data_IF_030977118733
#
_entry.id   IF_030977118733
#
_cell.length_a   1.000
_cell.length_b   1.000
_cell.length_c   1.000
_cell.angle_alpha   90.00
_cell.angle_beta   90.00
_cell.angle_gamma   90.00
#
_symmetry.space_group_name_H-M   'P 1'
#
loop_
_entity.id
_entity.type
_entity.pdbx_description
1 polymer ?
#
# COMPACT_ATOMS: atom_id res chain seq x y z
N UNK A 1 29.96 -16.37 12.43
CA UNK A 1 28.70 -16.88 13.24
C UNK A 1 27.72 -16.83 11.88
N UNK A 2 27.47 -18.00 12.12
CA UNK A 2 26.41 -18.84 11.07
C UNK A 2 24.93 -18.02 11.48
N UNK A 3 24.50 -16.64 10.68
CA UNK A 3 23.49 -16.31 11.58
C UNK A 3 22.23 -16.28 10.06
N UNK A 4 21.28 -16.30 9.93
CA UNK A 4 20.24 -16.25 8.81
C UNK A 4 19.54 -15.06 9.21
N UNK A 5 18.61 -14.49 7.79
CA UNK A 5 18.09 -13.49 7.76
C UNK A 5 16.59 -14.05 7.14
N UNK A 6 15.60 -13.12 7.81
CA UNK A 6 14.00 -13.18 7.04
C UNK A 6 14.34 -12.17 6.27
N UNK A 7 13.86 -12.09 5.51
CA UNK A 7 13.79 -11.00 4.33
C UNK A 7 12.43 -10.95 3.49
N UNK A 8 11.70 -9.90 3.98
CA UNK A 8 10.14 -9.86 3.50
C UNK A 8 10.00 -8.34 2.57
N UNK A 9 9.27 -9.05 1.34
CA UNK A 9 9.24 -8.47 0.03
C UNK A 9 7.95 -8.48 -0.35
N UNK A 10 7.53 -7.53 -1.51
CA UNK A 10 6.16 -7.28 -2.09
C UNK A 10 6.47 -7.46 -3.57
N UNK A 11 5.61 -7.58 -4.32
CA UNK A 11 6.03 -7.37 -5.70
C UNK A 11 5.06 -5.91 -6.08
N UNK A 12 5.73 -4.50 -6.54
CA UNK A 12 5.31 -3.52 -7.28
C UNK A 12 5.23 -3.19 -8.78
N UNK A 13 4.60 -2.55 -9.17
CA UNK A 13 4.48 -2.33 -10.74
C UNK A 13 4.09 -0.71 -10.87
N UNK A 14 4.27 -0.25 -11.96
CA UNK A 14 4.12 1.29 -12.40
C UNK A 14 2.92 1.87 -12.52
N UNK A 15 1.84 0.73 -12.33
CA UNK A 15 0.39 0.76 -12.26
C UNK A 15 -0.27 0.71 -10.74
N UNK A 16 0.78 0.64 -9.85
CA UNK A 16 0.12 0.35 -8.80
C UNK A 16 -0.81 2.14 -7.80
N UNK A 17 -1.16 1.82 -7.38
CA UNK A 17 -2.10 3.26 -7.09
C UNK A 17 -1.30 3.39 -5.69
N UNK A 18 -0.72 4.53 -5.30
CA UNK A 18 -0.69 5.39 -4.18
C UNK A 18 -1.10 6.74 -4.76
N UNK A 19 -2.61 6.86 -4.04
CA UNK A 19 -3.58 8.25 -3.95
C UNK A 19 -3.68 8.82 -2.68
N UNK A 20 -3.21 9.75 -2.24
CA UNK A 20 -3.53 10.98 -1.46
C UNK A 20 -4.93 11.63 -1.91
N UNK A 21 -5.93 11.42 -1.38
CA UNK A 21 -7.06 12.68 -0.91
C UNK A 21 -7.48 13.12 -0.12
N UNK A 22 -7.36 14.51 -0.15
CA UNK A 22 -8.09 15.67 1.11
C UNK A 22 -9.32 15.24 0.91
N UNK A 23 -10.36 15.27 2.44
CA UNK A 23 -11.66 15.83 2.52
C UNK A 23 -12.19 16.61 1.64
N UNK A 24 -11.32 17.50 1.42
CA UNK A 24 -11.72 19.00 0.70
C UNK A 24 -11.94 18.56 -0.86
N UNK A 25 -10.90 17.84 -1.55
CA UNK A 25 -11.19 16.94 -2.75
C UNK A 25 -12.48 16.69 -2.82
N UNK A 26 -12.65 15.70 -1.76
CA UNK A 26 -13.87 14.73 -1.59
C UNK A 26 -15.46 15.19 -2.02
N UNK A 27 -14.96 16.50 -1.19
CA UNK A 27 -16.48 16.79 -0.92
C UNK A 27 -16.83 18.07 -2.22
N UNK A 28 -15.79 18.21 -3.21
CA UNK A 28 -16.16 19.01 -4.58
C UNK A 28 -16.85 17.90 -5.11
N UNK A 29 -16.57 16.41 -5.18
CA UNK A 29 -17.24 15.63 -6.22
C UNK A 29 -18.60 15.55 -5.72
N UNK A 30 -19.74 15.99 -6.63
CA UNK A 30 -20.91 15.95 -6.52
C UNK A 30 -21.63 14.45 -6.34
N UNK A 31 -21.12 13.87 -6.67
CA UNK A 31 -21.58 12.16 -6.63
C UNK A 31 -21.73 11.98 -4.97
N UNK A 32 -20.17 12.03 -4.40
CA UNK A 32 -20.02 11.86 -2.92
C UNK A 32 -20.70 12.72 -1.84
N UNK A 33 -21.10 14.07 -1.94
CA UNK A 33 -21.50 15.09 -1.80
C UNK A 33 -23.34 14.43 -1.84
N UNK A 34 -23.71 13.92 -3.06
CA UNK A 34 -25.32 13.38 -2.61
C UNK A 34 -25.13 11.86 -2.64
N UNK A 35 -24.03 11.32 -2.29
CA UNK A 35 -24.27 9.62 -1.69
C UNK A 35 -24.60 10.34 -0.41
N UNK A 36 -23.87 11.14 0.46
CA UNK A 36 -23.35 11.49 1.75
C UNK A 36 -24.54 12.06 2.65
N UNK A 37 -25.26 13.11 1.40
CA UNK A 37 -26.60 13.55 1.92
C UNK A 37 -27.67 12.64 1.80
N UNK A 38 -27.90 11.51 0.77
CA UNK A 38 -28.95 10.33 0.41
C UNK A 38 -29.14 9.98 2.00
N UNK A 39 -27.86 9.31 2.07
CA UNK A 39 -27.43 7.80 3.13
C UNK A 39 -27.60 8.94 4.46
N UNK A 40 -27.21 9.99 5.19
CA UNK A 40 -27.30 10.49 6.35
C UNK A 40 -27.97 11.49 6.51
N UNK A 41 -28.43 12.45 5.55
CA UNK A 41 -29.16 13.55 5.70
C UNK A 41 -30.88 13.59 4.89
N UNK A 42 -31.11 12.28 5.03
CA UNK A 42 -32.54 12.19 4.38
C UNK A 42 -33.67 12.66 5.12
N UNK A 43 -34.73 13.19 4.44
CA UNK A 43 -35.80 14.25 4.62
C UNK A 43 -35.71 14.99 5.21
N UNK A 44 -34.46 16.28 5.42
CA UNK A 44 -33.79 17.38 5.89
C UNK A 44 -33.66 18.15 4.74
N UNK A 45 -34.16 19.19 4.74
CA UNK A 45 -33.90 20.44 3.73
C UNK A 45 -32.76 21.62 4.17
N UNK A 46 -32.29 21.79 3.81
CA UNK A 46 -31.11 23.22 3.34
C UNK A 46 -30.07 23.01 4.25
N UNK A 47 -29.73 21.61 3.68
CA UNK A 47 -28.41 20.72 4.38
C UNK A 47 -26.87 21.66 3.52
N UNK A 48 -25.96 21.28 4.41
CA UNK A 48 -24.44 21.43 3.99
C UNK A 48 -23.80 20.80 4.79
N UNK A 49 -22.62 20.42 4.05
CA UNK A 49 -22.02 19.98 4.70
C UNK A 49 -20.48 20.45 4.86
N UNK A 50 -20.10 20.49 6.27
CA UNK A 50 -18.77 21.21 7.00
C UNK A 50 -17.93 20.11 7.48
N UNK A 51 -16.62 20.50 7.48
CA UNK A 51 -15.40 19.95 8.01
C UNK A 51 -14.84 20.67 8.99
N UNK A 52 -14.36 19.68 9.96
CA UNK A 52 -13.89 20.35 11.08
C UNK A 52 -12.23 20.17 10.65
N UNK A 53 -11.38 21.38 11.34
CA UNK A 53 -10.21 21.62 10.38
C UNK A 53 -9.22 20.97 11.49
N UNK A 54 -9.30 20.14 12.53
CA UNK A 54 -8.47 19.30 13.08
C UNK A 54 -8.10 18.11 12.94
N UNK A 55 -8.98 17.77 12.16
CA UNK A 55 -8.50 16.07 11.74
C UNK A 55 -7.45 15.97 10.23
N UNK A 56 -6.98 15.12 10.32
CA UNK A 56 -6.09 14.98 9.26
C UNK A 56 -7.09 14.56 8.03
N UNK A 57 -7.03 15.65 7.06
CA UNK A 57 -8.00 15.06 5.96
C UNK A 57 -7.82 14.17 4.78
N UNK A 58 -6.19 13.47 4.88
CA UNK A 58 -5.58 12.39 4.23
C UNK A 58 -6.71 10.94 3.75
N UNK A 59 -7.54 10.91 3.20
CA UNK A 59 -7.42 10.10 2.29
C UNK A 59 -6.65 9.02 1.68
N UNK A 60 -6.29 8.09 1.69
CA UNK A 60 -5.10 7.27 1.35
C UNK A 60 -5.95 6.26 0.39
N UNK A 61 -5.49 5.88 -0.74
CA UNK A 61 -6.31 5.15 -1.82
C UNK A 61 -5.14 4.24 -2.53
N UNK A 62 -4.76 2.96 -2.24
CA UNK A 62 -3.30 2.34 -2.21
C UNK A 62 -3.95 1.04 -2.64
N UNK A 63 -3.28 0.09 -3.74
CA UNK A 63 -3.05 -1.10 -4.37
C UNK A 63 -2.33 -1.94 -2.92
N UNK A 64 -3.57 -2.76 -2.35
CA UNK A 64 -3.25 -3.58 -1.22
C UNK A 64 -2.26 -4.37 -1.66
N UNK A 65 -0.96 -4.99 -1.13
CA UNK A 65 0.00 -5.68 -1.71
C UNK A 65 0.11 -6.84 -1.13
N UNK A 66 0.42 -8.20 -1.62
CA UNK A 66 0.86 -9.20 -0.78
C UNK A 66 2.31 -9.39 -0.19
N UNK A 67 2.53 -9.35 0.89
CA UNK A 67 3.87 -9.86 1.52
C UNK A 67 4.23 -11.01 0.98
N UNK A 68 5.26 -11.45 0.64
CA UNK A 68 5.81 -12.86 0.65
C UNK A 68 7.83 -12.57 1.40
N UNK A 69 8.01 -13.80 1.76
CA UNK A 69 9.13 -14.13 3.03
C UNK A 69 9.90 -15.27 2.59
N UNK A 70 11.29 -14.90 2.42
CA UNK A 70 11.91 -15.94 2.54
C UNK A 70 13.55 -16.17 3.63
N UNK A 71 14.14 -17.01 3.56
CA UNK A 71 15.01 -16.78 4.51
C UNK A 71 16.62 -17.11 4.03
N UNK A 72 17.53 -16.04 4.11
CA UNK A 72 18.96 -16.30 3.39
C UNK A 72 20.06 -15.86 4.88
N UNK A 73 21.26 -16.69 4.08
CA UNK A 73 22.29 -16.49 5.33
C UNK A 73 22.79 -14.77 5.23
N UNK A 74 22.97 -14.89 6.45
CA UNK A 74 23.60 -13.08 7.14
C UNK A 74 24.89 -12.56 5.51
N UNK A 75 25.84 -13.58 5.51
CA UNK A 75 26.87 -13.04 4.58
C UNK A 75 26.45 -13.01 3.11
N UNK A 76 24.97 -13.35 2.56
CA UNK A 76 24.54 -13.18 1.47
C UNK A 76 23.57 -11.80 1.66
N UNK A 77 24.07 -11.06 2.89
CA UNK A 77 23.09 -9.17 2.87
C UNK A 77 23.15 -8.85 1.86
N UNK A 78 24.81 -8.43 1.17
CA UNK A 78 24.97 -8.02 -0.51
C UNK A 78 24.13 -8.15 -1.85
N UNK A 79 23.79 -9.45 -1.68
CA UNK A 79 23.09 -10.03 -2.64
C UNK A 79 21.33 -10.31 -2.55
N UNK A 80 20.94 -9.51 -1.69
CA UNK A 80 19.67 -9.94 -1.05
C UNK A 80 18.48 -9.34 -1.34
N UNK A 81 18.69 -8.72 -2.64
CA UNK A 81 18.11 -8.06 -3.73
C UNK A 81 17.51 -9.11 -4.71
N UNK A 82 18.97 -9.15 -5.16
CA UNK A 82 19.46 -10.18 -6.45
C UNK A 82 18.55 -11.71 -5.79
N UNK A 83 18.56 -12.40 -4.91
CA UNK A 83 17.86 -13.17 -3.73
C UNK A 83 16.50 -13.32 -3.79
N UNK A 84 16.07 -12.24 -3.68
CA UNK A 84 14.87 -11.92 -3.39
C UNK A 84 13.82 -12.29 -4.87
N UNK A 85 14.38 -11.09 -5.94
CA UNK A 85 13.82 -11.39 -7.35
C UNK A 85 14.30 -12.61 -8.35
N UNK A 86 15.25 -13.73 -7.41
CA UNK A 86 15.58 -14.93 -7.60
C UNK A 86 14.09 -15.71 -7.24
N UNK A 87 13.83 -15.58 -6.25
CA UNK A 87 12.76 -15.84 -5.26
C UNK A 87 11.33 -15.59 -5.72
N UNK A 88 11.35 -14.35 -6.36
CA UNK A 88 9.67 -14.33 -6.95
C UNK A 88 9.73 -14.55 -8.14
N UNK A 89 10.60 -15.03 -9.15
CA UNK A 89 11.04 -15.46 -10.36
C UNK A 89 10.71 -16.94 -9.91
N UNK A 90 11.12 -17.34 -9.36
CA UNK A 90 10.92 -18.98 -8.93
C UNK A 90 9.29 -19.45 -8.81
N UNK A 91 8.79 -18.34 -8.18
CA UNK A 91 7.41 -18.64 -7.31
C UNK A 91 6.65 -17.61 -8.35
N UNK A 92 7.24 -17.78 -9.95
CA UNK A 92 6.09 -16.62 -10.97
C UNK A 92 5.37 -15.76 -10.12
N UNK A 93 6.14 -14.85 -9.59
CA UNK A 93 5.29 -13.98 -9.01
C UNK A 93 5.46 -12.42 -9.78
N UNK A 94 7.06 -12.86 -10.54
CA UNK A 94 6.76 -11.49 -11.36
C UNK A 94 6.18 -11.41 -12.84
N UNK A 95 5.25 -10.31 -12.86
CA UNK A 95 4.98 -10.14 -14.04
C UNK A 95 5.66 -8.88 -15.11
N UNK A 96 5.20 -8.78 -15.99
CA UNK A 96 5.71 -7.67 -17.05
C UNK A 96 5.58 -6.46 -16.55
N UNK A 97 6.65 -5.75 -16.61
CA UNK A 97 7.01 -4.06 -15.89
C UNK A 97 7.11 -4.36 -14.21
N UNK A 98 7.15 -5.25 -13.67
CA UNK A 98 6.89 -5.84 -12.18
C UNK A 98 8.67 -5.53 -11.54
N UNK A 99 8.59 -4.84 -10.25
CA UNK A 99 9.57 -5.39 -9.72
C UNK A 99 9.81 -5.56 -7.84
N UNK A 100 10.81 -6.03 -7.87
CA UNK A 100 10.66 -6.21 -5.48
C UNK A 100 11.21 -4.98 -5.54
N UNK A 101 10.28 -4.97 -4.08
CA UNK A 101 10.80 -3.83 -3.49
C UNK A 101 10.83 -4.70 -1.73
N UNK A 102 12.04 -5.12 -1.57
CA UNK A 102 12.33 -4.31 -0.02
C UNK A 102 11.57 -3.99 1.40
N UNK A 103 10.97 -5.02 2.04
CA UNK A 103 9.71 -4.27 2.98
C UNK A 103 10.24 -4.12 4.66
N UNK A 104 11.28 -5.15 4.32
CA UNK A 104 11.20 -5.91 5.79
C UNK A 104 12.57 -6.53 5.98
N UNK A 105 13.76 -6.91 6.90
CA UNK A 105 14.94 -7.50 7.01
C UNK A 105 15.21 -7.82 8.55
N UNK A 106 15.03 -9.33 9.07
CA UNK A 106 14.97 -9.45 10.26
C UNK A 106 16.11 -10.60 10.54
N UNK A 107 17.30 -10.85 11.54
CA UNK A 107 18.35 -11.20 11.61
C UNK A 107 16.90 -11.91 12.77
N UNK A 108 17.66 -13.54 12.06
CA UNK A 108 16.97 -14.90 12.99
C UNK A 108 18.31 -15.57 13.52
N UNK A 109 17.55 -15.37 14.83
CA UNK A 109 19.08 -16.43 15.58
C UNK A 109 19.00 -18.08 15.16
#
# INVERSE_FOLDING_TARGET
MQGNIEVTYKIVNKNDLNLTISLEELLKNEKIVKAIKSEFAKGYRNIDIKTDSDLSDKIKVETIKKHYSFSALKDDFADIIALAEDHATNNKLLKKDSFVELVDIKTVE
#
